data_IF_047545235722
#
_entry.id   IF_047545235722
#
_cell.length_a   1.000
_cell.length_b   1.000
_cell.length_c   1.000
_cell.angle_alpha   90.00
_cell.angle_beta   90.00
_cell.angle_gamma   90.00
#
_symmetry.space_group_name_H-M   'P 1'
#
loop_
_entity.id
_entity.type
_entity.pdbx_description
1 polymer ?
#
# COMPACT_ATOMS: atom_id res chain seq x y z
N UNK A 1 -9.16 4.46 5.52
CA UNK A 1 -8.35 5.95 6.05
C UNK A 1 -6.93 5.50 6.39
N UNK A 2 -5.70 6.26 6.04
CA UNK A 2 -4.50 5.35 6.46
C UNK A 2 -4.25 4.98 8.01
N UNK A 3 -5.00 5.62 9.04
CA UNK A 3 -4.76 5.19 10.43
C UNK A 3 -5.55 4.08 10.70
N UNK A 4 -6.79 4.00 10.32
CA UNK A 4 -7.89 3.46 10.70
C UNK A 4 -7.85 1.42 9.73
N UNK A 5 -7.44 1.63 8.46
CA UNK A 5 -7.00 0.91 7.53
C UNK A 5 -5.77 -0.14 7.46
N UNK A 6 -4.46 0.56 7.69
CA UNK A 6 -3.44 -0.05 7.58
C UNK A 6 -2.44 0.39 8.84
N UNK A 7 -2.07 -1.03 8.66
CA UNK A 7 -0.28 -0.76 9.90
C UNK A 7 1.23 -0.62 8.91
N UNK A 8 1.85 0.07 8.85
CA UNK A 8 3.34 0.06 8.28
C UNK A 8 4.30 -0.27 9.42
N UNK A 9 4.67 -1.35 8.93
CA UNK A 9 5.86 -1.87 9.92
C UNK A 9 7.31 -2.17 9.45
N UNK A 10 7.91 -2.38 9.88
CA UNK A 10 9.64 -2.37 9.50
C UNK A 10 10.29 -3.41 10.38
N UNK A 11 10.82 -4.53 9.23
CA UNK A 11 11.42 -5.22 10.22
C UNK A 11 13.13 -5.23 9.60
N UNK A 12 13.86 -6.56 10.57
CA UNK A 12 15.04 -6.51 9.42
C UNK A 12 15.59 -8.45 9.48
N UNK A 13 15.99 -8.32 8.42
CA UNK A 13 16.05 -9.75 7.31
C UNK A 13 17.18 -9.70 6.63
N UNK A 14 18.27 -10.84 7.02
CA UNK A 14 19.61 -10.89 6.67
C UNK A 14 20.11 -9.55 6.54
N UNK A 15 20.26 -8.72 8.06
CA UNK A 15 21.22 -8.00 7.91
C UNK A 15 20.34 -6.41 7.87
N UNK A 16 19.41 -6.33 7.06
CA UNK A 16 18.50 -5.19 6.03
C UNK A 16 17.68 -4.96 6.53
N UNK A 17 16.71 -3.79 6.56
CA UNK A 17 15.76 -3.50 6.64
C UNK A 17 14.56 -3.64 5.48
N UNK A 18 13.16 -4.03 5.88
CA UNK A 18 12.57 -4.25 5.06
C UNK A 18 10.68 -3.41 5.80
N UNK A 19 10.14 -3.04 4.69
CA UNK A 19 8.97 -2.80 4.94
C UNK A 19 7.75 -3.87 4.43
N UNK A 20 6.88 -3.54 5.64
CA UNK A 20 5.65 -4.74 5.62
C UNK A 20 4.72 -3.82 5.71
N UNK A 21 3.17 -3.88 5.22
CA UNK A 21 2.33 -3.33 4.89
C UNK A 21 0.88 -4.08 5.65
N UNK A 22 0.21 -4.08 6.61
CA UNK A 22 -0.71 -5.05 6.98
C UNK A 22 -1.94 -3.81 6.94
N UNK A 23 -3.14 -4.58 6.35
CA UNK A 23 -4.43 -4.50 6.41
C UNK A 23 -5.09 -4.25 8.20
N UNK A 24 -5.56 -3.43 8.30
CA UNK A 24 -6.14 -3.79 10.03
C UNK A 24 -7.73 -3.62 9.62
N UNK A 25 -8.26 -3.50 8.27
CA UNK A 25 -9.76 -3.75 7.60
C UNK A 25 -10.12 -5.16 8.36
N UNK A 26 -11.08 -5.31 9.13
CA UNK A 26 -12.08 -6.22 9.40
C UNK A 26 -13.08 -6.57 8.45
N UNK A 27 -13.99 -5.63 7.63
CA UNK A 27 -14.14 -5.62 6.68
C UNK A 27 -13.77 -5.67 5.20
N UNK A 28 -13.47 -6.78 4.42
CA UNK A 28 -12.84 -6.88 2.71
C UNK A 28 -14.08 -6.95 2.16
N UNK A 29 -14.64 -6.28 1.26
CA UNK A 29 -15.69 -6.58 -0.08
C UNK A 29 -15.69 -7.72 0.44
N UNK A 30 -16.64 -8.51 0.19
CA UNK A 30 -17.45 -10.15 0.61
C UNK A 30 -16.17 -10.95 1.20
N UNK A 31 -15.90 -10.26 2.38
CA UNK A 31 -14.74 -11.11 3.41
C UNK A 31 -14.90 -10.83 4.75
N UNK A 32 -16.39 -10.01 5.02
CA UNK A 32 -16.76 -10.04 6.07
C UNK A 32 -17.20 -11.10 7.05
N UNK A 33 -17.61 -12.26 6.33
CA UNK A 33 -18.16 -13.06 7.11
C UNK A 33 -17.04 -14.54 6.86
N UNK A 34 -15.99 -14.42 5.60
CA UNK A 34 -15.08 -15.36 5.48
C UNK A 34 -13.82 -15.33 6.25
N UNK A 35 -13.34 -17.27 6.91
CA UNK A 35 -12.68 -17.32 8.03
C UNK A 35 -11.12 -17.33 7.48
N UNK A 36 -11.12 -17.11 5.76
CA UNK A 36 -10.02 -16.81 4.83
C UNK A 36 -9.26 -15.47 5.09
N UNK A 37 -9.38 -14.70 5.81
CA UNK A 37 -8.80 -13.24 5.67
C UNK A 37 -7.39 -13.55 5.07
N UNK A 38 -6.87 -12.31 4.85
CA UNK A 38 -5.47 -12.08 4.14
C UNK A 38 -4.85 -12.18 5.49
N UNK A 39 -3.89 -13.55 5.91
CA UNK A 39 -3.52 -13.05 7.35
C UNK A 39 -1.83 -12.29 7.11
N UNK A 40 -1.48 -12.77 6.15
CA UNK A 40 0.19 -12.39 5.70
C UNK A 40 0.34 -10.84 4.97
N UNK A 41 0.80 -9.77 5.87
CA UNK A 41 1.16 -8.57 5.29
C UNK A 41 2.06 -8.59 3.60
N UNK A 42 1.82 -7.21 2.94
CA UNK A 42 2.24 -7.33 1.46
C UNK A 42 3.65 -6.81 2.21
N UNK A 43 4.70 -7.93 1.69
CA UNK A 43 6.30 -7.73 1.85
C UNK A 43 7.31 -6.73 0.43
N UNK A 44 7.85 -5.85 0.92
CA UNK A 44 8.63 -5.00 0.02
C UNK A 44 9.24 -5.95 -0.24
N UNK A 45 10.66 -6.38 0.16
CA UNK A 45 11.45 -7.69 -0.06
C UNK A 45 10.75 -8.93 -0.95
N UNK A 46 10.13 -9.47 -2.44
CA UNK A 46 10.05 -10.73 -2.51
C UNK A 46 11.26 -11.02 -3.47
N UNK A 47 11.39 -12.63 -3.40
CA UNK A 47 12.23 -13.19 -3.75
C UNK A 47 12.00 -13.98 -5.11
N UNK A 48 12.45 -13.76 -6.68
CA UNK A 48 12.94 -12.72 -6.92
C UNK A 48 12.49 -11.70 -6.84
N UNK A 49 13.35 -9.81 -6.95
CA UNK A 49 12.76 -8.89 -6.56
C UNK A 49 12.32 -8.44 -7.51
N UNK A 50 11.02 -7.87 -7.89
CA UNK A 50 10.52 -7.16 -9.25
C UNK A 50 11.47 -5.91 -8.97
N UNK A 51 11.19 -5.66 -10.63
CA UNK A 51 12.02 -4.30 -10.87
C UNK A 51 10.88 -3.23 -9.75
N UNK A 52 12.04 -2.11 -9.32
CA UNK A 52 11.66 -1.37 -8.97
C UNK A 52 10.34 -0.38 -8.84
N UNK A 53 9.87 -0.62 -9.96
CA UNK A 53 8.93 0.24 -10.40
C UNK A 53 7.02 -0.54 -10.16
N UNK A 54 7.61 -1.97 -10.32
CA UNK A 54 6.86 -3.03 -9.74
C UNK A 54 6.86 -3.26 -8.58
N UNK A 55 7.13 -2.47 -7.47
CA UNK A 55 7.04 -2.51 -5.80
C UNK A 55 5.95 -1.53 -5.72
N UNK A 56 5.10 -2.31 -5.09
CA UNK A 56 3.67 -1.45 -4.88
C UNK A 56 4.05 -0.62 -3.52
N UNK A 57 4.98 -0.90 -2.49
CA UNK A 57 4.92 -0.57 -1.51
C UNK A 57 6.35 0.62 -1.16
N UNK A 58 6.69 0.96 -2.44
CA UNK A 58 7.45 1.49 -2.39
C UNK A 58 6.86 3.29 -2.87
N UNK A 59 5.90 2.83 -3.82
CA UNK A 59 5.17 3.86 -4.34
C UNK A 59 3.99 4.37 -3.17
N UNK A 60 3.89 3.65 -2.12
CA UNK A 60 2.78 3.92 -1.05
C UNK A 60 3.89 4.71 0.10
N UNK A 61 5.39 4.42 0.52
CA UNK A 61 5.96 4.82 0.75
C UNK A 61 6.33 6.15 0.91
N UNK A 62 6.97 6.44 -0.28
CA UNK A 62 6.69 7.77 -1.25
C UNK A 62 5.19 8.65 -0.56
N UNK A 63 4.38 8.31 -0.95
CA UNK A 63 2.97 8.97 -0.48
C UNK A 63 2.75 9.08 0.82
N UNK A 64 3.66 7.86 1.27
CA UNK A 64 3.27 8.57 3.40
C UNK A 64 4.09 9.29 3.79
N UNK A 65 5.45 9.84 3.17
CA UNK A 65 6.39 10.53 3.15
C UNK A 65 5.83 11.83 3.07
N UNK A 66 5.58 12.09 1.34
CA UNK A 66 5.02 13.30 1.09
C UNK A 66 4.11 13.96 1.81
N UNK A 67 3.07 13.05 2.47
CA UNK A 67 1.84 13.49 3.11
C UNK A 67 2.49 13.37 4.71
N UNK A 68 3.45 13.28 5.04
CA UNK A 68 4.25 14.12 6.50
C UNK A 68 3.08 12.59 7.47
N UNK A 69 2.37 11.34 7.31
CA UNK A 69 1.68 10.62 8.02
C UNK A 69 1.93 9.78 8.87
N UNK A 70 3.69 9.78 8.88
CA UNK A 70 4.47 9.18 10.19
C UNK A 70 4.45 10.06 11.45
N UNK A 71 3.94 10.02 12.58
CA UNK A 71 4.57 10.68 13.63
C UNK A 71 5.62 11.25 13.68
N UNK A 72 6.72 10.40 13.34
CA UNK A 72 8.06 10.39 13.79
C UNK A 72 9.04 10.08 12.51
N UNK A 73 8.62 9.89 11.89
CA UNK A 73 9.52 9.70 10.49
C UNK A 73 9.02 10.46 9.10
N UNK A 74 10.54 11.41 8.85
CA UNK A 74 10.31 12.14 7.42
C UNK A 74 10.96 11.87 5.97
N UNK A 75 11.71 11.05 6.11
CA UNK A 75 12.21 10.65 4.99
C UNK A 75 12.52 9.03 4.95
N UNK A 76 12.77 8.24 4.02
CA UNK A 76 12.82 7.37 3.74
C UNK A 76 14.44 6.57 4.28
N UNK A 77 14.77 7.69 4.92
CA UNK A 77 16.27 7.37 5.14
C UNK A 77 15.90 7.01 7.29
N UNK A 78 14.72 8.05 7.33
CA UNK A 78 14.21 7.70 8.91
C UNK A 78 13.55 5.79 9.18
N UNK A 79 12.91 5.97 8.21
CA UNK A 79 11.98 4.65 8.17
C UNK A 79 13.11 3.61 7.67
N UNK A 80 13.51 3.47 7.24
CA UNK A 80 14.77 1.91 7.06
C UNK A 80 15.94 2.51 7.95
N UNK A 81 15.89 3.16 8.73
CA UNK A 81 17.04 3.31 10.12
C UNK A 81 16.40 2.92 11.08
N UNK A 82 15.19 2.53 11.50
CA UNK A 82 14.64 2.26 12.52
C UNK A 82 14.20 0.71 12.59
N UNK A 83 15.20 0.43 13.90
CA UNK A 83 15.79 -0.76 14.60
C UNK A 83 14.29 -1.42 14.68
N UNK A 84 14.28 -2.75 14.60
CA UNK A 84 12.98 -3.37 14.68
C UNK A 84 13.91 -4.27 15.78
N UNK A 85 13.33 -4.69 17.18
CA UNK A 85 13.69 -5.59 18.18
C UNK A 85 14.23 -7.26 17.54
N UNK A 86 14.70 -7.48 17.99
CA UNK A 86 15.38 -9.31 17.31
C UNK A 86 14.60 -10.11 16.86
N UNK A 87 14.34 -10.24 16.08
CA UNK A 87 12.98 -11.15 15.87
C UNK A 87 11.78 -10.87 15.58
N UNK A 88 11.68 -9.63 15.79
CA UNK A 88 10.09 -8.80 15.66
C UNK A 88 10.06 -7.50 14.73
N UNK A 89 9.11 -6.94 14.94
CA UNK A 89 8.93 -5.80 13.71
C UNK A 89 8.77 -4.64 14.55
N UNK A 90 8.91 -3.26 14.38
CA UNK A 90 8.50 -2.54 14.60
C UNK A 90 7.23 -1.83 14.07
N UNK A 91 6.12 -1.51 14.72
CA UNK A 91 5.17 -0.95 13.93
C UNK A 91 5.32 0.87 14.31
N UNK A 92 4.99 1.06 12.93
CA UNK A 92 5.08 2.58 12.75
C UNK A 92 4.18 3.73 13.36
N UNK A 93 4.19 4.90 13.97
CA UNK A 93 2.87 5.34 14.45
C UNK A 93 2.51 6.29 13.35
N UNK A 94 1.25 6.12 13.33
CA UNK A 94 0.86 7.59 12.18
C UNK A 94 0.54 8.96 12.84
N UNK A 95 0.74 10.10 12.78
CA UNK A 95 0.11 11.29 12.95
C UNK A 95 -0.87 11.24 13.38
N UNK A 96 -1.28 12.09 14.02
CA UNK A 96 -3.07 12.42 14.74
C UNK A 96 -3.93 12.85 13.36
N UNK A 97 -3.34 13.82 12.37
CA UNK A 97 -4.44 14.29 11.42
C UNK A 97 -4.12 13.59 10.53
N UNK A 98 -3.66 12.60 9.98
CA UNK A 98 -3.79 11.55 8.86
C UNK A 98 -4.92 10.13 8.93
N UNK A 99 -5.50 10.44 10.57
CA UNK A 99 -6.32 9.16 11.08
C UNK A 99 -7.36 9.30 9.66
N UNK A 100 -7.80 10.62 8.89
CA UNK A 100 -8.88 10.55 7.83
C UNK A 100 -8.50 11.01 6.65
N UNK A 101 -7.01 11.00 6.60
CA UNK A 101 -6.70 10.71 5.42
C UNK A 101 -7.01 9.58 4.37
N UNK A 102 -7.44 9.21 3.26
CA UNK A 102 -7.49 7.96 2.35
C UNK A 102 -6.08 8.12 1.98
N UNK A 103 -6.53 6.17 1.81
CA UNK A 103 -4.81 5.22 1.64
C UNK A 103 -4.50 5.51 -0.04
N UNK A 104 -5.95 5.67 -0.35
CA UNK A 104 -5.60 6.02 -1.85
C UNK A 104 -6.65 7.36 -2.13
N UNK A 105 -6.15 8.20 -2.07
CA UNK A 105 -7.01 9.59 -2.48
C UNK A 105 -6.95 9.88 -3.97
N UNK A 106 -8.25 10.73 -4.38
CA UNK A 106 -8.19 10.88 -5.86
C UNK A 106 -6.72 11.63 -6.13
N UNK A 107 -6.29 11.99 -7.21
CA UNK A 107 -5.13 12.91 -8.00
C UNK A 107 -5.97 13.61 -9.20
N UNK A 108 -5.79 14.86 -8.84
CA UNK A 108 -6.01 16.10 -9.87
C UNK A 108 -4.31 16.76 -10.43
N UNK A 109 -4.77 17.05 -11.22
CA UNK A 109 -3.80 18.09 -11.70
C UNK A 109 -2.46 18.42 -10.69
N UNK A 110 -3.44 19.00 -9.51
CA UNK A 110 -2.83 19.99 -8.54
C UNK A 110 -1.61 18.41 -7.39
N UNK A 111 -2.11 17.54 -8.13
CA UNK A 111 -1.55 16.79 -6.44
C UNK A 111 -2.83 15.81 -5.98
N UNK A 112 -2.57 15.46 -5.27
CA UNK A 112 -3.34 14.44 -3.82
C UNK A 112 -4.06 15.08 -3.38
N UNK A 113 -5.82 14.61 -3.44
CA UNK A 113 -7.22 15.68 -2.74
C UNK A 113 -7.53 14.55 -1.80
N UNK A 114 -7.97 15.26 -0.52
CA UNK A 114 -8.81 14.51 0.70
C UNK A 114 -9.81 13.63 0.12
N UNK A 115 -10.10 13.44 -1.21
CA UNK A 115 -11.16 12.69 -1.18
C UNK A 115 -10.77 10.77 -2.05
N UNK A 116 -11.25 9.93 -0.86
CA UNK A 116 -11.03 8.78 -1.27
C UNK A 116 -11.60 8.25 -2.83
N UNK A 117 -10.71 7.58 -3.50
CA UNK A 117 -10.76 7.24 -4.92
C UNK A 117 -11.86 6.18 -4.68
N UNK A 118 -13.35 5.84 -5.66
CA UNK A 118 -14.30 5.88 -5.59
C UNK A 118 -13.80 4.37 -6.58
N UNK A 119 -14.93 3.25 -6.43
CA UNK A 119 -14.63 2.05 -7.07
C UNK A 119 -15.01 2.08 -9.05
N UNK A 120 -15.76 2.99 -8.83
CA UNK A 120 -15.85 3.31 -10.58
C UNK A 120 -14.39 3.76 -11.04
N UNK A 121 -13.97 4.75 -10.51
CA UNK A 121 -12.66 5.67 -11.12
C UNK A 121 -11.95 4.74 -10.59
N UNK A 122 -11.67 3.87 -10.16
CA UNK A 122 -10.93 2.92 -10.23
C UNK A 122 -10.58 1.85 -11.76
N UNK A 123 -11.87 1.37 -11.43
CA UNK A 123 -12.07 0.64 -13.00
C UNK A 123 -11.66 1.43 -13.82
N UNK A 124 -12.72 2.47 -14.31
CA UNK A 124 -12.08 3.51 -15.41
C UNK A 124 -10.52 3.78 -15.84
N UNK A 125 -9.66 4.05 -14.55
CA UNK A 125 -8.30 4.28 -14.85
C UNK A 125 -7.41 2.88 -15.28
N UNK A 126 -7.99 1.72 -14.42
CA UNK A 126 -7.38 0.98 -14.78
C UNK A 126 -7.23 0.43 -16.53
N UNK A 127 -8.55 0.40 -16.68
CA UNK A 127 -8.99 0.01 -18.43
C UNK A 127 -8.26 1.20 -19.13
N UNK A 128 -8.16 2.55 -18.64
CA UNK A 128 -7.21 3.12 -19.54
C UNK A 128 -5.77 2.75 -19.61
N UNK A 129 -5.08 2.96 -18.18
CA UNK A 129 -3.90 2.02 -18.19
C UNK A 129 -3.59 1.37 -19.47
N UNK A 130 -4.39 0.00 -19.04
CA UNK A 130 -4.20 -0.93 -19.85
C UNK A 130 -4.25 -0.67 -21.91
N UNK A 131 -5.04 0.41 -21.96
CA UNK A 131 -5.46 0.55 -23.17
C UNK A 131 -4.01 1.28 -23.45
N UNK A 132 -3.28 2.28 -22.83
CA UNK A 132 -2.10 2.77 -23.39
C UNK A 132 -0.65 2.10 -23.26
N UNK A 133 -1.11 0.64 -22.73
CA UNK A 133 0.13 -0.45 -22.36
C UNK A 133 -0.68 -1.39 -23.47
N UNK A 134 -1.14 -1.34 -24.87
CA UNK A 134 -1.39 -2.05 -25.68
C UNK A 134 -2.55 -2.98 -25.54
N UNK A 135 -3.61 -2.96 -24.84
CA UNK A 135 -4.75 -3.88 -24.45
C UNK A 135 -5.44 -3.02 -24.62
N UNK A 136 -5.86 -2.98 -26.17
CA UNK A 136 -7.32 -2.25 -27.06
C UNK A 136 -8.31 -2.63 -26.02
N UNK A 137 -9.13 -3.54 -25.32
CA UNK A 137 -10.26 -4.01 -24.92
C UNK A 137 -10.01 -3.08 -23.35
N UNK A 138 -8.70 -2.75 -23.12
CA UNK A 138 -8.61 -2.20 -21.37
C UNK A 138 -8.59 -3.49 -20.43
N UNK A 139 -8.74 -3.44 -19.78
CA UNK A 139 -8.91 -4.43 -18.41
C UNK A 139 -9.22 -3.73 -17.14
N UNK A 140 -10.02 -4.39 -16.30
CA UNK A 140 -10.68 -4.25 -15.21
C UNK A 140 -9.80 -4.74 -13.95
N UNK A 141 -9.92 -4.36 -12.62
CA UNK A 141 -9.30 -4.61 -11.47
C UNK A 141 -9.70 -5.84 -11.40
N UNK A 142 -11.04 -7.04 -11.89
CA UNK A 142 -11.11 -8.15 -11.73
C UNK A 142 -10.03 -9.13 -12.20
N UNK A 143 -9.43 -8.36 -13.73
CA UNK A 143 -8.38 -9.52 -14.59
C UNK A 143 -7.27 -9.84 -13.89
N UNK A 144 -6.49 -8.69 -13.24
CA UNK A 144 -5.38 -8.88 -12.50
C UNK A 144 -5.52 -9.89 -11.41
N UNK A 145 -6.88 -9.58 -10.49
CA UNK A 145 -7.13 -10.60 -9.54
C UNK A 145 -7.22 -11.97 -9.73
N UNK A 146 -7.79 -11.99 -11.25
CA UNK A 146 -8.22 -13.33 -11.86
C UNK A 146 -6.76 -14.55 -11.66
N UNK A 147 -5.69 -13.71 -12.78
CA UNK A 147 -4.10 -13.92 -12.22
C UNK A 147 -3.61 -14.70 -11.32
N UNK A 148 -3.75 -13.53 -10.35
CA UNK A 148 -2.80 -13.84 -8.80
C UNK A 148 -3.45 -14.96 -8.35
N UNK A 149 -4.70 -15.57 -8.85
CA UNK A 149 -5.17 -16.67 -7.98
C UNK A 149 -5.35 -18.87 -8.93
N UNK A 150 -4.30 -17.76 -10.11
CA UNK A 150 -4.22 -19.45 -11.06
C UNK A 150 -2.71 -19.41 -10.36
#
# INVERSE_FOLDING_TARGET
>A
MLGKDIVCMVAWKDGEPEMKLGFKREKCKNMAKTPKKPKHPIYERLNPAPPLLANPLLFLLSVFILSNAFKNYKTVEDVFSTRAPKGKYHIMEWAHDVLDIPVFPEMSMDGLTEKAKNEASWGKQCSEWAKRADFPHGMGLHATRREVLI
#
